data_IF_195287620298
#
_entry.id   IF_195287620298
#
_cell.length_a   1.000
_cell.length_b   1.000
_cell.length_c   1.000
_cell.angle_alpha   90.00
_cell.angle_beta   90.00
_cell.angle_gamma   90.00
#
_symmetry.space_group_name_H-M   'P 1'
#
loop_
_entity.id
_entity.type
_entity.pdbx_description
1 polymer ?
#
# COMPACT_ATOMS: atom_id res chain seq x y z
N UNK A 1 -36.10 63.16 -0.25
CA UNK A 1 -36.03 61.80 0.52
C UNK A 1 -34.92 60.21 0.63
N UNK A 2 -34.07 61.48 1.26
CA UNK A 2 -32.56 60.80 1.18
C UNK A 2 -31.99 59.95 1.62
N UNK A 3 -31.69 58.97 0.70
CA UNK A 3 -30.56 57.65 1.25
C UNK A 3 -29.57 58.11 1.76
N UNK A 4 -29.06 57.80 2.94
CA UNK A 4 -27.89 57.89 3.36
C UNK A 4 -27.00 57.03 3.05
N UNK A 5 -26.09 57.03 2.30
CA UNK A 5 -24.87 56.82 1.83
C UNK A 5 -24.03 56.70 2.41
N UNK A 6 -24.17 55.20 2.93
CA UNK A 6 -23.22 53.75 4.14
C UNK A 6 -21.58 53.87 3.40
N UNK A 7 -21.03 55.02 3.53
CA UNK A 7 -19.52 55.07 3.63
C UNK A 7 -19.11 54.33 5.02
N UNK A 8 -19.62 52.75 4.31
CA UNK A 8 -18.80 51.30 5.47
C UNK A 8 -17.37 51.95 4.38
N UNK A 9 -16.27 52.20 5.40
CA UNK A 9 -14.72 52.32 4.66
C UNK A 9 -14.60 51.08 4.09
N UNK A 10 -14.10 51.20 2.56
CA UNK A 10 -13.17 49.62 2.43
C UNK A 10 -12.10 49.29 3.17
N UNK A 11 -11.99 48.18 3.85
CA UNK A 11 -10.91 47.56 4.63
C UNK A 11 -10.29 47.04 3.78
N UNK A 12 -9.57 47.91 3.61
CA UNK A 12 -8.34 47.42 2.89
C UNK A 12 -7.10 47.07 3.30
N UNK A 13 -7.16 46.49 4.55
CA UNK A 13 -6.82 45.56 4.99
C UNK A 13 -6.99 44.15 4.61
N UNK A 14 -6.30 43.34 3.90
CA UNK A 14 -6.60 42.20 3.54
C UNK A 14 -6.39 41.03 4.95
N UNK A 15 -7.54 40.98 5.91
CA UNK A 15 -7.92 40.30 7.41
C UNK A 15 -7.12 39.14 7.12
N UNK A 16 -5.98 39.02 7.75
CA UNK A 16 -5.06 37.25 7.34
C UNK A 16 -6.16 36.57 8.10
N UNK A 17 -7.20 35.74 7.07
CA UNK A 17 -7.85 34.85 7.75
C UNK A 17 -7.19 33.58 8.58
N UNK A 18 -6.92 33.77 9.86
CA UNK A 18 -6.43 32.85 10.94
C UNK A 18 -6.64 31.54 10.96
N UNK A 19 -5.89 30.51 10.92
CA UNK A 19 -7.65 29.40 11.08
C UNK A 19 -8.06 29.15 12.16
N UNK A 20 -9.16 28.89 12.25
CA UNK A 20 -10.04 28.27 13.52
C UNK A 20 -8.78 27.81 14.61
N UNK A 21 -8.93 28.36 15.63
CA UNK A 21 -8.03 27.30 16.95
C UNK A 21 -8.98 26.03 17.41
N UNK A 22 -9.96 25.95 17.21
CA UNK A 22 -11.11 25.54 17.75
C UNK A 22 -11.22 24.43 16.88
N UNK A 23 -11.40 22.85 16.97
CA UNK A 23 -11.35 21.55 16.16
C UNK A 23 -12.70 21.69 16.04
N UNK A 24 -13.17 21.38 14.64
CA UNK A 24 -14.20 21.53 14.17
C UNK A 24 -15.22 20.36 14.81
N UNK A 25 -16.48 20.20 15.07
CA UNK A 25 -18.02 19.76 15.15
C UNK A 25 -17.98 18.70 14.49
N UNK A 26 -18.65 17.82 15.07
CA UNK A 26 -18.97 16.56 14.02
C UNK A 26 -20.18 16.76 12.87
N UNK A 27 -20.84 17.70 12.81
CA UNK A 27 -21.78 18.46 12.36
C UNK A 27 -20.85 19.20 11.17
N UNK A 28 -20.13 20.30 11.81
CA UNK A 28 -19.38 20.65 10.11
C UNK A 28 -18.20 19.86 9.20
N UNK A 29 -17.81 18.70 10.33
CA UNK A 29 -17.08 17.88 9.58
C UNK A 29 -18.04 16.94 8.00
N UNK A 30 -19.33 16.62 8.34
CA UNK A 30 -19.85 16.25 7.81
C UNK A 30 -20.34 16.78 6.56
N UNK A 31 -20.33 18.46 6.88
CA UNK A 31 -20.87 19.56 5.80
C UNK A 31 -19.64 19.52 4.74
N UNK A 32 -18.30 19.79 5.05
CA UNK A 32 -17.01 19.62 4.41
C UNK A 32 -16.90 18.89 3.30
N UNK A 33 -17.37 17.11 4.03
CA UNK A 33 -17.45 16.40 3.26
C UNK A 33 -18.38 16.35 2.27
N UNK A 34 -19.12 16.60 2.37
CA UNK A 34 -20.61 17.33 1.31
C UNK A 34 -20.33 18.29 0.35
N UNK A 35 -19.76 19.20 0.76
CA UNK A 35 -18.76 20.37 0.61
C UNK A 35 -18.13 19.73 -0.65
N UNK A 36 -16.83 18.99 -0.35
CA UNK A 36 -16.19 18.46 -1.12
C UNK A 36 -16.59 17.48 -2.60
N UNK A 37 -17.87 16.91 -2.11
CA UNK A 37 -18.79 16.12 -2.66
C UNK A 37 -19.36 16.91 -3.89
N UNK A 38 -19.87 18.13 -3.50
CA UNK A 38 -20.57 19.07 -4.40
C UNK A 38 -19.53 19.75 -5.54
N UNK A 39 -18.10 19.53 -5.06
CA UNK A 39 -16.82 20.21 -5.72
C UNK A 39 -17.29 20.05 -7.18
N UNK A 40 -16.48 20.98 -8.31
CA UNK A 40 -16.22 20.22 -9.53
C UNK A 40 -15.44 19.00 -10.07
N UNK A 41 -14.23 18.92 -9.00
CA UNK A 41 -13.40 17.93 -8.94
C UNK A 41 -13.38 16.66 -7.77
N UNK A 42 -14.95 16.33 -7.46
CA UNK A 42 -14.85 15.63 -6.85
C UNK A 42 -14.37 13.93 -6.75
N UNK A 43 -14.45 13.77 -8.28
CA UNK A 43 -13.97 12.63 -8.22
C UNK A 43 -12.74 12.28 -8.34
N UNK A 44 -12.07 13.31 -8.66
CA UNK A 44 -10.30 12.93 -8.82
C UNK A 44 -10.26 13.20 -7.15
N UNK A 45 -10.57 13.97 -6.29
CA UNK A 45 -10.36 14.16 -5.03
C UNK A 45 -10.95 13.33 -4.38
N UNK A 46 -11.56 12.16 -4.70
CA UNK A 46 -11.97 10.99 -3.98
C UNK A 46 -10.96 9.83 -3.96
N UNK A 47 -11.17 9.62 -5.48
CA UNK A 47 -9.53 9.12 -6.25
C UNK A 47 -8.59 9.30 -5.04
N UNK A 48 -8.09 10.03 -4.94
CA UNK A 48 -6.80 10.50 -4.45
C UNK A 48 -6.76 10.51 -3.01
N UNK A 49 -7.84 10.94 -1.96
CA UNK A 49 -7.92 10.69 -0.83
C UNK A 49 -8.54 9.34 -0.47
N UNK A 50 -9.21 8.83 -1.46
CA UNK A 50 -9.51 6.99 -0.69
C UNK A 50 -9.46 6.57 -2.38
N UNK A 51 -8.33 5.71 -2.46
CA UNK A 51 -8.33 5.03 -3.48
C UNK A 51 -9.05 4.06 -3.64
N UNK A 52 -9.56 2.93 -4.49
CA UNK A 52 -9.87 1.91 -4.61
C UNK A 52 -8.90 1.04 -4.21
N UNK A 53 -9.13 0.03 -3.53
CA UNK A 53 -8.30 -0.90 -2.87
C UNK A 53 -7.94 -1.99 -4.20
N UNK A 54 -7.64 -3.56 -3.62
CA UNK A 54 -6.94 -4.22 -4.91
C UNK A 54 -8.46 -4.96 -5.37
N UNK A 55 -9.38 -5.05 -4.51
CA UNK A 55 -10.62 -5.69 -5.14
C UNK A 55 -11.30 -4.68 -6.10
N UNK A 56 -10.88 -3.46 -6.07
CA UNK A 56 -11.41 -2.58 -6.37
C UNK A 56 -13.27 -1.87 -6.19
N UNK A 57 -13.57 -2.94 -5.66
CA UNK A 57 -15.31 -3.10 -5.40
C UNK A 57 -15.35 -1.68 -3.60
N UNK A 58 -14.40 -1.80 -3.28
CA UNK A 58 -14.30 -0.82 -1.75
C UNK A 58 -13.15 -0.03 -2.32
N UNK A 59 -13.28 1.34 -1.46
CA UNK A 59 -12.58 1.80 -1.33
C UNK A 59 -11.04 1.85 0.00
N UNK A 60 -10.28 1.69 0.27
CA UNK A 60 -9.32 1.57 0.75
C UNK A 60 -9.49 2.11 2.55
N UNK A 61 -10.02 3.11 2.34
CA UNK A 61 -9.98 4.29 3.32
C UNK A 61 -11.39 4.71 3.37
N UNK A 62 -11.54 4.89 5.19
CA UNK A 62 -12.78 5.13 6.07
C UNK A 62 -13.54 6.57 4.71
N UNK A 63 -14.62 6.49 5.21
CA UNK A 63 -15.41 7.66 4.58
C UNK A 63 -14.45 9.16 4.58
N UNK A 64 -15.28 10.37 4.16
CA UNK A 64 -13.89 11.43 4.25
C UNK A 64 -14.46 12.15 4.90
N UNK A 65 -15.73 12.41 5.67
CA UNK A 65 -15.65 13.00 7.31
C UNK A 65 -15.29 12.10 8.35
N UNK A 66 -14.80 10.57 8.66
CA UNK A 66 -14.06 9.88 9.42
C UNK A 66 -12.43 10.29 9.07
N UNK A 67 -12.04 10.51 8.00
CA UNK A 67 -10.97 10.79 8.07
C UNK A 67 -10.32 12.58 8.02
N UNK A 68 -11.43 13.03 7.69
CA UNK A 68 -11.51 14.97 8.59
C UNK A 68 -11.64 15.24 10.22
N UNK A 69 -12.04 13.55 10.93
CA UNK A 69 -11.88 13.70 12.03
C UNK A 69 -10.94 13.68 12.62
N UNK A 70 -10.26 12.54 11.98
CA UNK A 70 -8.68 11.55 12.07
C UNK A 70 -7.27 12.78 12.00
N UNK A 71 -7.78 13.82 10.88
CA UNK A 71 -6.98 15.03 10.28
C UNK A 71 -7.25 15.70 11.84
N UNK A 72 -8.11 16.30 12.36
CA UNK A 72 -8.38 17.28 13.19
C UNK A 72 -7.67 16.72 14.47
N UNK A 73 -8.21 15.33 14.67
CA UNK A 73 -7.55 14.75 16.28
C UNK A 73 -5.61 14.94 16.26
N UNK A 74 -5.44 14.39 14.79
CA UNK A 74 -3.78 14.46 14.99
C UNK A 74 -3.36 15.94 14.10
N UNK A 75 -3.87 17.50 14.67
CA UNK A 75 -3.42 18.51 13.85
C UNK A 75 -2.97 18.36 12.94
N UNK A 76 -3.35 17.60 11.63
CA UNK A 76 -3.67 18.18 10.53
C UNK A 76 -4.26 18.58 9.23
N UNK A 77 -5.72 19.13 10.21
CA UNK A 77 -6.77 19.37 9.47
C UNK A 77 -6.06 21.32 9.24
N UNK A 78 -5.98 21.81 8.96
CA UNK A 78 -5.91 23.28 8.45
C UNK A 78 -7.71 23.58 8.38
N UNK A 79 -8.23 24.70 9.48
CA UNK A 79 -9.45 24.42 9.55
C UNK A 79 -9.89 25.96 9.39
N UNK A 80 -10.76 26.81 8.54
CA UNK A 80 -11.57 28.08 8.23
C UNK A 80 -13.13 28.20 8.46
N UNK A 81 -13.60 27.22 7.51
CA UNK A 81 -14.75 26.69 7.38
C UNK A 81 -15.10 25.58 7.02
N UNK A 82 -16.63 24.94 6.58
CA UNK A 82 -16.71 23.62 6.10
C UNK A 82 -16.48 24.15 5.03
N UNK A 83 -15.89 25.35 4.38
CA UNK A 83 -16.22 25.10 2.88
C UNK A 83 -14.71 25.90 2.39
N UNK A 84 -13.88 25.88 3.44
CA UNK A 84 -12.58 26.57 3.12
C UNK A 84 -11.92 25.40 4.13
N UNK A 85 -11.18 24.32 3.90
CA UNK A 85 -10.02 23.83 4.95
C UNK A 85 -8.67 23.33 3.93
N UNK A 86 -7.69 22.46 4.59
CA UNK A 86 -6.89 21.74 4.22
C UNK A 86 -6.51 20.67 4.81
N UNK A 87 -6.24 19.47 4.15
CA UNK A 87 -5.32 18.29 4.93
C UNK A 87 -4.05 18.02 4.71
N UNK A 88 -2.72 18.27 5.32
CA UNK A 88 -1.88 17.77 5.81
C UNK A 88 -1.45 16.01 6.08
N UNK A 89 -0.88 15.63 5.48
CA UNK A 89 -0.11 14.17 5.58
C UNK A 89 1.55 14.90 6.12
N UNK A 90 1.92 13.91 7.61
CA UNK A 90 3.46 14.69 7.96
C UNK A 90 3.81 13.25 6.97
N UNK A 91 5.45 13.37 7.38
CA UNK A 91 6.82 12.26 6.40
C UNK A 91 6.40 10.87 6.86
N UNK A 92 6.38 10.23 6.39
CA UNK A 92 6.05 8.45 7.33
C UNK A 92 7.03 8.42 8.31
N UNK A 93 8.31 8.74 8.62
CA UNK A 93 9.48 9.05 9.72
C UNK A 93 8.56 9.47 10.82
N UNK A 94 8.12 10.30 10.78
CA UNK A 94 7.14 11.29 11.83
C UNK A 94 6.15 10.47 12.76
N UNK A 95 6.25 10.07 13.85
CA UNK A 95 5.77 9.86 15.04
C UNK A 95 4.56 10.74 14.71
N UNK A 96 3.17 10.25 14.24
CA UNK A 96 1.85 10.29 14.48
C UNK A 96 1.52 10.66 16.18
N UNK A 97 1.36 11.95 15.99
CA UNK A 97 0.79 12.38 17.59
C UNK A 97 -0.43 11.51 18.23
N UNK A 98 -0.82 10.89 19.25
CA UNK A 98 -1.66 10.55 20.06
C UNK A 98 -3.08 11.27 19.88
N UNK A 99 -3.68 10.55 18.56
CA UNK A 99 -4.92 10.43 18.61
C UNK A 99 -5.81 9.00 18.53
N UNK A 100 -7.37 8.82 18.83
CA UNK A 100 -7.88 7.94 19.19
C UNK A 100 -6.99 6.46 18.11
N UNK A 101 -6.24 5.31 18.80
CA UNK A 101 -5.79 4.49 18.39
C UNK A 101 -6.94 3.21 17.81
N UNK A 102 -8.26 3.67 17.73
CA UNK A 102 -9.02 2.29 17.02
C UNK A 102 -9.61 3.45 16.12
N UNK A 103 -9.68 5.02 15.87
CA UNK A 103 -10.34 5.52 14.77
C UNK A 103 -9.05 5.10 13.37
N UNK A 104 -7.65 5.40 14.25
CA UNK A 104 -6.59 4.73 13.06
C UNK A 104 -6.28 3.57 12.69
N UNK A 105 -7.18 2.13 13.36
CA UNK A 105 -7.06 0.89 13.34
C UNK A 105 -8.49 0.89 12.11
N UNK A 106 -9.51 1.36 12.37
CA UNK A 106 -10.80 1.75 11.81
C UNK A 106 -10.67 2.40 10.28
N UNK A 107 -9.23 3.39 10.04
CA UNK A 107 -9.02 3.92 8.49
C UNK A 107 -7.97 3.13 7.81
N UNK A 108 -7.38 2.45 8.71
CA UNK A 108 -5.88 1.49 8.09
C UNK A 108 -6.86 -0.03 7.76
N UNK A 109 -7.58 -0.26 8.33
CA UNK A 109 -7.71 -1.92 8.15
C UNK A 109 -9.87 -1.43 7.16
N UNK A 110 -10.01 -0.52 7.00
CA UNK A 110 -11.48 -0.01 6.56
C UNK A 110 -11.97 -0.49 5.34
N UNK A 111 -10.84 -1.36 4.60
CA UNK A 111 -11.21 -2.40 3.28
C UNK A 111 -11.79 -4.06 4.30
N UNK A 112 -10.61 -3.95 4.97
CA UNK A 112 -10.85 -5.70 5.58
C UNK A 112 -12.11 -5.55 6.23
N UNK A 113 -12.53 -4.33 7.06
CA UNK A 113 -14.10 -4.27 7.99
C UNK A 113 -15.01 -4.22 6.57
N UNK A 114 -14.95 -3.84 5.47
CA UNK A 114 -16.11 -3.46 4.48
C UNK A 114 -15.95 -5.06 3.46
N UNK A 115 -15.34 -5.81 3.81
CA UNK A 115 -14.83 -7.01 3.26
C UNK A 115 -15.36 -8.55 4.34
N UNK A 116 -15.02 -8.36 5.57
CA UNK A 116 -15.02 -9.75 6.85
C UNK A 116 -16.71 -9.34 7.16
N UNK A 117 -17.25 -7.14 7.43
CA UNK A 117 -18.23 -7.33 8.19
C UNK A 117 -19.58 -7.99 7.56
N UNK A 118 -19.89 -7.90 6.23
CA UNK A 118 -21.30 -8.20 5.76
C UNK A 118 -21.13 -10.13 6.07
N UNK A 119 -19.93 -10.57 5.80
CA UNK A 119 -20.31 -12.20 5.83
C UNK A 119 -20.33 -12.64 7.28
N UNK A 120 -19.43 -11.95 8.44
CA UNK A 120 -19.35 -12.38 10.08
C UNK A 120 -20.78 -11.92 10.41
N UNK A 121 -22.14 -10.73 9.79
CA UNK A 121 -23.10 -10.27 10.74
C UNK A 121 -24.37 -11.53 9.98
N UNK A 122 -23.74 -11.71 8.55
CA UNK A 122 -24.83 -12.97 8.16
C UNK A 122 -24.41 -14.07 8.91
N UNK A 123 -23.29 -14.61 8.96
CA UNK A 123 -22.75 -15.99 9.69
C UNK A 123 -24.07 -15.96 10.99
N UNK A 124 -23.09 -14.51 11.56
CA UNK A 124 -23.86 -14.83 13.23
C UNK A 124 -25.08 -14.41 13.29
N UNK A 125 -25.61 -13.96 11.98
CA UNK A 125 -27.63 -13.93 12.31
C UNK A 125 -27.95 -15.33 12.22
N UNK A 126 -27.26 -16.14 10.80
CA UNK A 126 -27.66 -17.93 10.86
C UNK A 126 -27.60 -18.23 12.21
N UNK A 127 -26.36 -18.41 12.73
CA UNK A 127 -25.95 -18.94 14.53
C UNK A 127 -27.23 -18.51 15.26
N UNK A 128 -27.65 -17.59 15.80
CA UNK A 128 -28.52 -16.87 15.95
C UNK A 128 -30.06 -17.30 15.69
N UNK A 129 -30.23 -17.62 14.81
CA UNK A 129 -31.34 -18.28 13.77
C UNK A 129 -31.33 -19.60 14.24
N UNK A 130 -30.19 -20.53 14.17
CA UNK A 130 -29.55 -21.78 14.49
C UNK A 130 -30.07 -22.49 16.08
N UNK A 131 -29.72 -21.50 16.76
CA UNK A 131 -29.91 -21.37 17.93
C UNK A 131 -31.63 -20.80 18.45
N UNK A 132 -31.90 -20.02 17.91
CA UNK A 132 -33.70 -20.48 17.98
C UNK A 132 -34.48 -21.13 17.79
N UNK A 133 -33.92 -21.95 16.39
CA UNK A 133 -34.23 -23.32 16.31
C UNK A 133 -34.26 -24.30 17.34
N UNK A 134 -33.17 -24.96 18.10
CA UNK A 134 -33.24 -25.77 19.10
C UNK A 134 -33.90 -25.30 20.17
N UNK A 135 -34.88 -24.30 20.21
CA UNK A 135 -35.88 -24.20 20.99
C UNK A 135 -36.85 -25.49 20.58
N UNK A 136 -37.84 -25.50 22.12
CA UNK A 136 -38.68 -26.45 21.73
C UNK A 136 -39.87 -25.79 21.07
N UNK A 137 -40.20 -24.55 21.14
CA UNK A 137 -41.31 -23.96 20.89
C UNK A 137 -41.48 -23.79 19.24
N UNK A 138 -42.67 -24.24 19.05
CA UNK A 138 -43.20 -24.43 17.49
C UNK A 138 -42.51 -23.26 16.32
N UNK A 139 -42.01 -23.51 15.32
CA UNK A 139 -41.32 -22.77 14.07
C UNK A 139 -40.42 -23.38 13.52
N UNK A 140 -39.57 -24.34 13.94
CA UNK A 140 -38.60 -24.77 13.62
C UNK A 140 -37.86 -24.79 12.12
N UNK A 141 -39.42 -25.10 10.84
CA UNK A 141 -38.66 -25.10 9.51
C UNK A 141 -38.21 -23.62 9.01
N UNK A 142 -39.13 -22.34 9.84
CA UNK A 142 -38.82 -21.31 9.29
C UNK A 142 -37.12 -20.44 9.91
N UNK A 143 -36.63 -21.07 10.80
CA UNK A 143 -35.76 -20.81 11.22
C UNK A 143 -34.48 -21.98 11.01
N UNK A 144 -35.03 -23.20 10.60
CA UNK A 144 -33.69 -23.46 9.63
C UNK A 144 -33.77 -22.88 7.89
N UNK A 145 -34.74 -22.60 7.66
CA UNK A 145 -34.68 -22.18 6.17
C UNK A 145 -33.75 -20.48 6.42
N UNK A 146 -34.12 -19.59 7.50
CA UNK A 146 -33.77 -18.67 8.01
C UNK A 146 -32.29 -18.59 7.83
N UNK A 147 -31.26 -19.63 8.89
CA UNK A 147 -30.32 -19.73 8.92
C UNK A 147 -29.56 -20.65 7.98
N UNK A 148 -30.15 -21.36 6.86
CA UNK A 148 -29.56 -21.97 5.46
C UNK A 148 -29.45 -20.79 4.47
N UNK A 149 -30.47 -19.73 4.23
CA UNK A 149 -30.61 -18.23 3.71
C UNK A 149 -29.07 -17.76 4.09
N UNK A 150 -29.23 -17.78 5.24
CA UNK A 150 -28.26 -16.77 6.01
C UNK A 150 -26.63 -16.45 5.10
N UNK A 151 -26.21 -18.46 5.59
CA UNK A 151 -25.05 -19.22 5.24
C UNK A 151 -24.68 -19.14 3.95
N UNK A 152 -25.97 -19.02 2.92
CA UNK A 152 -25.85 -19.32 1.39
C UNK A 152 -25.11 -17.83 1.22
N UNK A 153 -25.64 -16.75 1.47
CA UNK A 153 -25.66 -15.65 1.09
C UNK A 153 -24.35 -14.82 1.75
N UNK A 154 -23.87 -15.59 2.79
CA UNK A 154 -22.21 -15.62 3.03
C UNK A 154 -21.63 -15.92 2.36
N UNK A 155 -21.98 -16.95 2.63
CA UNK A 155 -20.90 -17.84 0.89
C UNK A 155 -20.92 -17.15 -0.48
N UNK A 156 -22.34 -16.88 -0.79
CA UNK A 156 -22.05 -16.11 -2.16
C UNK A 156 -21.62 -14.97 -2.44
N UNK A 157 -21.67 -14.34 -1.12
CA UNK A 157 -21.09 -12.53 -0.58
C UNK A 157 -19.33 -12.78 -1.34
N UNK A 158 -18.80 -13.73 -0.23
CA UNK A 158 -17.51 -14.16 -0.31
C UNK A 158 -16.94 -14.55 -1.61
N UNK A 159 -17.90 -15.50 -2.74
CA UNK A 159 -17.67 -15.93 -3.93
C UNK A 159 -17.35 -15.14 -5.21
N UNK A 160 -18.54 -14.20 -4.50
CA UNK A 160 -18.66 -12.94 -5.35
C UNK A 160 -17.35 -12.02 -5.65
N UNK A 161 -16.90 -11.54 -4.38
CA UNK A 161 -16.11 -11.01 -3.85
C UNK A 161 -14.54 -11.58 -4.26
N UNK A 162 -14.31 -12.44 -3.83
CA UNK A 162 -13.06 -13.58 -4.66
C UNK A 162 -13.31 -13.74 -5.89
N UNK A 163 -14.01 -13.87 -7.03
CA UNK A 163 -14.00 -13.71 -8.05
C UNK A 163 -13.63 -12.31 -8.63
N UNK A 164 -14.36 -11.58 -8.29
CA UNK A 164 -14.00 -9.96 -9.02
C UNK A 164 -12.46 -9.66 -8.07
N UNK A 165 -11.73 -9.75 -6.93
CA UNK A 165 -10.22 -10.00 -6.79
C UNK A 165 -9.74 -10.73 -7.90
N UNK A 166 -9.68 -11.87 -8.31
CA UNK A 166 -9.22 -12.76 -8.80
C UNK A 166 -9.56 -12.18 -10.29
N UNK A 167 -10.50 -11.49 -11.01
CA UNK A 167 -10.19 -11.09 -12.32
C UNK A 167 -9.54 -9.66 -11.98
N UNK A 168 -9.81 -8.86 -11.12
CA UNK A 168 -8.65 -7.67 -11.14
C UNK A 168 -7.81 -8.13 -11.15
N UNK A 169 -7.04 -9.04 -9.86
CA UNK A 169 -6.14 -9.08 -9.72
C UNK A 169 -4.97 -9.66 -11.11
N UNK A 170 -5.74 -10.84 -11.87
CA UNK A 170 -5.61 -11.02 -12.85
C UNK A 170 -4.93 -9.91 -14.49
N UNK A 171 -5.79 -8.85 -14.46
CA UNK A 171 -6.04 -8.26 -15.39
C UNK A 171 -4.62 -7.14 -15.34
N UNK A 172 -4.44 -6.66 -13.98
CA UNK A 172 -3.69 -5.99 -12.90
C UNK A 172 -2.43 -6.77 -13.39
N UNK A 173 -2.27 -7.86 -13.48
CA UNK A 173 -1.12 -8.68 -13.46
C UNK A 173 -0.69 -8.79 -15.08
N UNK A 174 -1.87 -8.82 -15.97
CA UNK A 174 -1.60 -8.60 -17.19
C UNK A 174 -1.34 -7.35 -17.81
N UNK A 175 -1.34 -6.27 -17.24
CA UNK A 175 -1.15 -5.20 -17.33
C UNK A 175 0.35 -5.25 -17.31
N UNK A 176 0.42 -5.25 -16.22
CA UNK A 176 1.91 -5.31 -15.80
C UNK A 176 3.15 -5.85 -16.62
N UNK A 177 2.70 -7.34 -17.29
CA UNK A 177 3.11 -8.09 -17.81
C UNK A 177 3.27 -7.33 -19.06
N UNK A 178 2.28 -6.95 -19.54
CA UNK A 178 2.10 -7.07 -21.37
C UNK A 178 2.32 -5.28 -21.40
N UNK A 179 1.66 -4.42 -20.92
CA UNK A 179 1.68 -3.23 -21.14
C UNK A 179 2.74 -1.75 -20.48
N UNK A 180 3.50 -2.84 -20.14
CA UNK A 180 4.85 -2.42 -19.64
C UNK A 180 5.54 -1.94 -18.66
N UNK A 181 5.98 -1.44 -17.31
CA UNK A 181 6.64 -1.21 -16.39
C UNK A 181 6.42 0.43 -16.19
N UNK A 182 6.42 1.29 -17.21
CA UNK A 182 6.71 2.30 -17.71
C UNK A 182 6.27 3.50 -16.39
N UNK A 183 4.51 3.07 -15.94
CA UNK A 183 3.74 3.63 -15.52
C UNK A 183 3.79 3.56 -13.81
N UNK A 184 4.26 2.05 -13.49
CA UNK A 184 4.14 1.70 -12.24
C UNK A 184 5.66 2.99 -11.52
N UNK A 185 7.06 2.91 -12.58
CA UNK A 185 7.41 3.43 -11.98
C UNK A 185 7.56 4.80 -11.36
N UNK A 186 7.07 5.50 -12.39
CA UNK A 186 6.56 6.97 -11.52
C UNK A 186 5.69 7.45 -10.50
N UNK A 187 4.95 6.52 -10.70
CA UNK A 187 3.73 6.37 -9.81
C UNK A 187 4.25 6.08 -8.10
N UNK A 188 5.25 4.85 -8.50
CA UNK A 188 6.07 4.58 -7.45
C UNK A 188 7.45 5.67 -6.63
N UNK A 189 7.61 6.21 -7.50
CA UNK A 189 8.94 7.13 -7.53
C UNK A 189 8.12 8.26 -6.95
N UNK A 190 7.21 8.71 -7.18
CA UNK A 190 6.25 9.83 -6.51
C UNK A 190 5.89 9.62 -5.04
N UNK A 191 5.01 8.42 -4.74
CA UNK A 191 4.85 8.00 -3.63
C UNK A 191 6.05 7.82 -2.76
N UNK A 192 7.24 7.52 -3.14
CA UNK A 192 8.31 7.58 -2.19
C UNK A 192 8.57 8.84 -1.56
N UNK A 193 8.70 9.75 -2.64
CA UNK A 193 8.75 11.37 -2.38
C UNK A 193 7.68 11.99 -1.44
N UNK A 194 6.61 11.70 -1.73
CA UNK A 194 5.48 11.82 -0.86
C UNK A 194 5.39 11.59 0.69
N UNK A 195 5.98 10.18 0.91
CA UNK A 195 6.27 9.65 1.79
C UNK A 195 7.53 10.24 2.93
N UNK A 196 8.39 10.98 2.11
CA UNK A 196 9.08 11.57 2.89
C UNK A 196 9.09 13.11 3.13
N UNK A 197 8.32 13.67 2.83
CA UNK A 197 8.24 15.57 3.17
C UNK A 197 6.73 15.30 3.54
N UNK A 198 6.82 16.62 4.12
CA UNK A 198 5.17 17.32 4.47
C UNK A 198 3.93 17.35 2.52
N UNK A 199 3.17 16.25 2.95
CA UNK A 199 2.11 16.77 1.60
C UNK A 199 0.68 17.02 2.13
N UNK A 200 0.29 18.15 1.06
CA UNK A 200 -1.21 18.42 1.36
C UNK A 200 -2.26 17.32 0.14
N UNK A 201 -2.50 16.45 1.09
CA UNK A 201 -3.58 15.41 0.48
C UNK A 201 -5.03 15.94 0.03
N UNK A 202 -5.53 17.15 0.84
CA UNK A 202 -6.53 17.36 0.21
C UNK A 202 -6.32 19.07 0.56
N UNK A 203 -7.35 19.48 -0.65
CA UNK A 203 -7.33 21.28 -0.30
C UNK A 203 -8.56 21.46 -0.83
N UNK A 204 -9.68 22.07 0.02
CA UNK A 204 -10.85 22.50 -0.98
C UNK A 204 -10.78 24.21 -0.31
N UNK A 205 -10.43 24.73 -1.32
CA UNK A 205 -10.64 26.22 -1.10
C UNK A 205 -11.98 26.75 -2.62
N UNK A 206 -12.68 27.93 -1.81
CA UNK A 206 -14.19 28.04 -3.10
C UNK A 206 -13.24 29.16 -3.62
N UNK A 207 -12.78 29.89 -3.63
CA UNK A 207 -12.13 31.23 -3.81
C UNK A 207 -10.72 31.00 -4.23
N UNK A 208 -10.22 31.07 -5.36
CA UNK A 208 -8.78 31.46 -5.71
C UNK A 208 -8.17 32.38 -4.89
N UNK A 209 -9.10 33.64 -4.38
CA UNK A 209 -8.23 35.00 -3.72
C UNK A 209 -7.68 34.21 -2.40
N UNK A 210 -8.27 32.84 -1.69
CA UNK A 210 -7.68 32.01 -0.86
C UNK A 210 -6.44 31.67 -0.96
N UNK A 211 -5.95 31.53 -1.86
CA UNK A 211 -4.38 30.38 -2.27
C UNK A 211 -3.24 30.98 -1.52
N UNK A 212 -3.56 32.15 -1.59
CA UNK A 212 -1.59 32.82 -0.95
C UNK A 212 -1.91 32.63 0.60
N UNK A 213 -3.22 32.95 1.28
CA UNK A 213 -3.35 32.72 2.75
C UNK A 213 -3.30 31.13 3.28
N UNK A 214 -3.74 30.42 2.40
CA UNK A 214 -3.88 28.92 2.37
C UNK A 214 -2.25 28.16 2.61
N UNK A 215 -0.92 29.04 1.42
CA UNK A 215 -0.02 28.59 1.56
C UNK A 215 1.03 29.02 2.51
N UNK A 216 0.67 30.46 3.00
CA UNK A 216 1.10 30.80 4.28
C UNK A 216 0.84 29.97 5.39
N UNK A 217 0.09 29.62 5.63
CA UNK A 217 -1.08 28.66 6.89
C UNK A 217 0.04 27.32 6.59
N UNK A 218 -0.25 27.25 5.84
CA UNK A 218 0.69 25.55 5.24
C UNK A 218 1.81 25.44 5.97
N UNK A 219 2.51 26.70 5.03
CA UNK A 219 4.01 26.54 5.31
C UNK A 219 4.27 27.04 6.76
N UNK A 220 3.39 27.33 7.74
CA UNK A 220 3.89 28.02 9.28
C UNK A 220 3.36 26.46 9.96
N UNK A 221 2.55 25.23 9.20
CA UNK A 221 2.40 24.59 9.80
C UNK A 221 3.67 22.80 9.72
N UNK A 222 3.83 23.32 7.90
CA UNK A 222 5.31 22.28 7.39
C UNK A 222 6.61 22.90 7.87
N UNK A 223 6.54 24.30 8.68
CA UNK A 223 8.12 24.47 8.76
C UNK A 223 8.60 24.78 7.36
N UNK A 224 10.19 24.59 7.20
CA UNK A 224 10.68 25.43 6.30
C UNK A 224 11.58 24.08 5.30
N UNK A 225 10.33 23.24 5.57
CA UNK A 225 10.59 22.26 4.06
C UNK A 225 9.28 22.42 2.89
N UNK A 226 9.70 21.62 2.00
CA UNK A 226 9.21 21.65 0.60
C UNK A 226 8.10 20.83 1.08
N UNK A 227 6.83 21.45 0.34
CA UNK A 227 5.57 21.53 0.90
C UNK A 227 5.01 20.74 -0.88
N UNK A 228 4.80 18.96 -0.84
CA UNK A 228 4.32 18.09 -1.99
C UNK A 228 2.41 18.38 -2.12
N UNK A 229 1.87 18.57 -3.22
CA UNK A 229 0.81 18.86 -3.05
C UNK A 229 0.14 18.10 -4.37
N UNK A 230 -0.87 16.86 -3.91
CA UNK A 230 -1.64 16.24 -4.99
C UNK A 230 -2.05 16.75 -6.48
N UNK A 231 -2.25 17.38 -6.90
CA UNK A 231 -3.23 18.18 -7.77
C UNK A 231 -4.36 17.51 -7.74
N UNK A 232 -4.95 16.73 -8.11
CA UNK A 232 -5.84 15.49 -7.86
C UNK A 232 -6.38 15.95 -6.41
N UNK A 233 -5.90 16.01 -5.38
CA UNK A 233 -6.14 16.47 -4.06
C UNK A 233 -7.24 17.76 -4.07
N UNK A 234 -7.15 18.46 -5.19
CA UNK A 234 -7.71 20.00 -5.02
C UNK A 234 -9.07 20.53 -5.43
N UNK A 235 -9.73 20.58 -5.00
CA UNK A 235 -11.15 20.03 -4.91
C UNK A 235 -11.75 21.22 -6.54
N UNK A 236 -11.47 21.89 -6.55
CA UNK A 236 -12.13 23.31 -7.71
C UNK A 236 -10.88 23.48 -8.96
N UNK A 237 -11.47 23.38 -10.23
CA UNK A 237 -10.56 24.08 -11.38
C UNK A 237 -9.94 25.39 -10.89
N UNK A 238 -10.72 26.46 -10.43
CA UNK A 238 -9.81 27.71 -10.05
C UNK A 238 -8.82 27.84 -8.80
N UNK A 239 -9.00 26.69 -7.77
CA UNK A 239 -8.34 26.59 -6.64
C UNK A 239 -6.48 26.53 -7.37
N UNK A 240 -7.11 25.28 -8.33
CA UNK A 240 -5.79 24.61 -9.08
C UNK A 240 -4.89 25.34 -9.77
N UNK A 241 -5.71 25.89 -10.49
CA UNK A 241 -4.77 26.57 -11.71
C UNK A 241 -4.68 27.57 -10.73
N UNK A 242 -5.04 28.01 -9.62
CA UNK A 242 -4.39 29.58 -8.71
C UNK A 242 -2.85 29.33 -8.08
N UNK A 243 -3.20 27.66 -7.82
CA UNK A 243 -1.87 27.40 -7.31
C UNK A 243 -0.95 27.10 -7.78
N UNK A 244 -1.18 26.64 -9.43
CA UNK A 244 0.01 26.20 -10.25
C UNK A 244 0.56 27.93 -11.01
N UNK A 245 -0.18 28.91 -10.40
CA UNK A 245 0.23 30.35 -11.16
C UNK A 245 1.00 30.81 -10.20
N UNK A 246 1.56 30.30 -8.72
CA UNK A 246 1.60 30.93 -7.79
C UNK A 246 3.58 30.57 -7.79
N UNK A 247 4.23 31.70 -7.85
CA UNK A 247 5.77 31.83 -7.95
C UNK A 247 6.62 30.73 -7.44
N UNK A 248 6.31 30.27 -6.48
CA UNK A 248 6.79 29.00 -5.65
C UNK A 248 6.24 27.51 -5.75
N UNK A 249 5.02 27.58 -7.04
CA UNK A 249 5.29 26.40 -7.46
C UNK A 249 5.28 25.53 -8.09
N UNK A 250 6.42 24.55 -8.53
CA UNK A 250 6.74 23.30 -9.60
C UNK A 250 5.49 22.85 -10.00
N UNK A 251 6.06 22.07 -11.01
CA UNK A 251 5.18 20.45 -11.43
C UNK A 251 6.16 19.46 -11.26
N UNK A 252 6.28 18.88 -10.69
CA UNK A 252 7.36 17.51 -10.69
C UNK A 252 6.98 16.44 -11.52
N UNK A 253 5.71 16.50 -11.61
CA UNK A 253 5.56 15.59 -12.87
C UNK A 253 4.31 15.49 -13.84
N UNK A 254 4.25 15.34 -14.96
CA UNK A 254 3.48 15.59 -15.85
C UNK A 254 1.54 14.80 -15.78
N UNK A 255 2.53 13.51 -15.12
CA UNK A 255 0.93 12.92 -14.13
C UNK A 255 1.06 11.66 -13.70
N UNK A 256 0.64 11.29 -12.14
CA UNK A 256 -0.40 12.30 -11.72
C UNK A 256 0.41 13.84 -11.25
N UNK A 257 0.05 14.83 -11.65
CA UNK A 257 0.60 16.32 -11.21
C UNK A 257 0.86 16.35 -9.89
N UNK A 258 2.07 16.23 -9.51
CA UNK A 258 2.32 16.49 -7.94
C UNK A 258 2.66 17.87 -8.10
N UNK A 259 2.55 18.98 -7.46
CA UNK A 259 2.55 20.35 -7.65
C UNK A 259 3.70 20.43 -6.31
N UNK A 260 5.14 21.30 -6.19
CA UNK A 260 5.58 21.10 -5.73
C UNK A 260 5.57 22.89 -4.96
N UNK A 261 5.17 23.24 -3.67
CA UNK A 261 5.15 24.53 -3.22
C UNK A 261 6.83 24.32 -2.71
N UNK A 262 7.52 25.12 -3.24
CA UNK A 262 9.38 25.29 -2.61
C UNK A 262 9.03 26.25 -1.22
N UNK A 263 9.95 25.70 -0.47
CA UNK A 263 10.35 27.17 0.43
C UNK A 263 11.30 27.84 0.25
N UNK A 264 12.54 27.02 -0.53
CA UNK A 264 13.72 28.21 -1.34
C UNK A 264 13.16 27.61 -3.04
N UNK A 265 12.87 28.65 -3.76
CA UNK A 265 12.95 27.90 -5.36
C UNK A 265 14.77 27.85 -6.03
N UNK A 266 15.54 28.19 -5.26
CA UNK A 266 16.85 28.06 -5.74
C UNK A 266 17.26 26.63 -5.25
N UNK A 267 16.86 26.30 -4.21
CA UNK A 267 17.93 25.15 -4.01
C UNK A 267 17.36 23.42 -3.98
N UNK A 268 17.98 22.28 -4.22
CA UNK A 268 17.35 21.34 -5.15
C UNK A 268 16.72 20.15 -4.54
N UNK A 269 15.73 19.98 -5.04
CA UNK A 269 15.20 18.79 -4.13
C UNK A 269 16.13 17.81 -3.16
N UNK A 270 16.53 17.52 -2.32
CA UNK A 270 16.95 16.21 -1.67
C UNK A 270 16.13 15.24 -1.33
N UNK A 271 16.54 13.92 -1.62
CA UNK A 271 15.95 12.83 -0.86
C UNK A 271 16.06 12.26 0.45
N UNK A 272 15.98 12.59 1.56
CA UNK A 272 16.35 12.13 2.93
C UNK A 272 16.39 10.87 2.86
N UNK A 273 17.49 10.32 3.43
CA UNK A 273 17.81 9.11 4.31
C UNK A 273 16.87 8.04 4.15
N UNK A 274 15.72 7.37 3.14
CA UNK A 274 14.87 6.14 3.60
C UNK A 274 15.31 5.73 4.77
N UNK A 275 14.68 5.92 5.92
CA UNK A 275 14.84 5.02 7.09
C UNK A 275 14.87 3.14 6.65
N UNK A 276 16.07 2.40 7.11
CA UNK A 276 16.10 0.88 6.68
C UNK A 276 14.79 0.25 7.27
N UNK A 277 13.77 0.61 8.09
CA UNK A 277 12.98 0.08 9.18
C UNK A 277 11.77 0.61 8.41
N UNK A 278 11.48 1.06 7.21
CA UNK A 278 9.82 1.72 6.94
C UNK A 278 9.41 0.50 5.82
N UNK A 279 10.64 -0.17 5.11
CA UNK A 279 9.98 -1.41 5.23
C UNK A 279 9.49 -2.43 5.75
N UNK A 280 8.61 -2.34 6.19
CA UNK A 280 7.54 -3.62 7.01
C UNK A 280 7.51 -4.49 6.08
N UNK A 281 7.83 -6.04 6.97
CA UNK A 281 8.41 -6.80 5.72
C UNK A 281 6.94 -7.47 5.35
N UNK A 282 7.26 -6.99 3.83
CA UNK A 282 6.12 -6.93 2.94
C UNK A 282 5.50 -8.89 2.85
N UNK A 283 6.40 -9.63 3.23
CA UNK A 283 5.57 -10.88 3.86
C UNK A 283 5.14 -11.22 4.79
N UNK A 284 4.09 -9.69 5.66
CA UNK A 284 4.00 -10.47 6.82
C UNK A 284 2.49 -11.14 7.00
N UNK A 285 2.02 -11.02 5.59
CA UNK A 285 0.26 -12.31 5.47
C UNK A 285 1.27 -12.93 4.98
N UNK A 286 2.33 -13.37 4.23
CA UNK A 286 2.36 -14.93 3.83
C UNK A 286 2.10 -16.23 4.62
N UNK A 287 3.17 -16.07 5.50
CA UNK A 287 2.89 -17.47 6.64
C UNK A 287 1.47 -17.29 6.86
N UNK A 288 0.99 -16.16 7.54
CA UNK A 288 -0.41 -16.54 7.91
C UNK A 288 -1.68 -16.97 6.93
N UNK A 289 -0.96 -16.79 5.95
CA UNK A 289 -2.20 -17.57 4.83
C UNK A 289 -1.38 -18.76 4.57
N UNK A 290 -0.16 -19.58 4.44
CA UNK A 290 0.53 -20.40 4.41
C UNK A 290 0.36 -21.60 5.41
N UNK A 291 -0.20 -20.50 6.91
CA UNK A 291 -0.47 -21.65 7.55
C UNK A 291 -1.94 -22.12 7.56
N UNK A 292 -2.61 -21.28 7.13
CA UNK A 292 -3.92 -21.17 6.70
C UNK A 292 -4.44 -22.39 5.99
N UNK A 293 -3.50 -22.47 4.57
CA UNK A 293 -3.46 -23.24 4.16
C UNK A 293 -3.13 -24.74 4.11
N UNK A 294 -2.34 -24.58 5.06
CA UNK A 294 -1.89 -26.20 5.74
C UNK A 294 -2.58 -26.52 6.25
N UNK A 295 -3.55 -25.50 7.49
CA UNK A 295 -4.70 -26.02 8.17
C UNK A 295 -5.74 -26.40 7.20
N UNK A 296 -6.43 -25.89 6.83
CA UNK A 296 -6.83 -26.79 5.73
C UNK A 296 -6.68 -27.67 5.27
N UNK A 297 -5.45 -28.18 4.42
CA UNK A 297 -5.32 -29.17 4.13
C UNK A 297 -5.13 -30.92 5.25
N UNK A 298 -4.65 -30.14 6.42
CA UNK A 298 -4.64 -31.06 7.41
C UNK A 298 -5.89 -31.98 7.86
N UNK A 299 -6.41 -30.17 8.60
CA UNK A 299 -8.41 -30.78 8.55
C UNK A 299 -9.11 -31.99 7.15
N UNK A 300 -8.79 -31.11 5.91
CA UNK A 300 -9.48 -31.61 4.77
C UNK A 300 -8.59 -33.04 4.53
N UNK A 301 -8.03 -33.21 4.75
CA UNK A 301 -7.60 -35.13 4.18
C UNK A 301 -8.13 -35.78 5.68
N UNK A 302 -8.44 -35.34 6.65
CA UNK A 302 -9.78 -36.25 7.09
C UNK A 302 -11.10 -36.24 6.91
N UNK A 303 -11.59 -35.41 6.02
CA UNK A 303 -12.76 -35.43 5.46
C UNK A 303 -13.15 -36.03 4.59
N UNK A 304 -11.82 -36.11 3.43
CA UNK A 304 -11.24 -36.58 2.48
C UNK A 304 -11.91 -38.33 2.76
N UNK A 305 -10.53 -38.81 3.63
CA UNK A 305 -10.78 -39.91 3.92
C UNK A 305 -12.10 -40.45 4.22
N UNK A 306 -13.04 -39.75 5.42
CA UNK A 306 -13.62 -40.16 5.94
C UNK A 306 -15.16 -40.37 4.70
N UNK A 307 -15.12 -39.31 3.47
CA UNK A 307 -16.24 -39.14 2.43
C UNK A 307 -15.87 -40.48 1.56
N UNK A 308 -14.32 -40.95 0.96
CA UNK A 308 -14.43 -41.59 0.12
C UNK A 308 -14.64 -43.38 1.03
N UNK A 309 -14.29 -43.45 2.55
CA UNK A 309 -14.87 -44.75 2.96
C UNK A 309 -15.66 -45.07 3.44
N UNK A 310 -17.06 -43.89 3.06
CA UNK A 310 -18.38 -44.16 3.35
C UNK A 310 -18.70 -44.01 1.41
N UNK A 311 -17.83 -44.00 0.84
CA UNK A 311 -18.61 -44.58 -0.47
C UNK A 311 -18.40 -45.71 -1.26
N UNK A 312 -17.17 -46.06 -0.65
CA UNK A 312 -16.70 -47.66 -0.81
C UNK A 312 -17.42 -48.57 0.03
N UNK A 313 -18.21 -47.70 1.24
CA UNK A 313 -19.01 -48.86 2.28
C UNK A 313 -19.66 -49.25 1.78
N UNK A 314 -20.54 -48.45 0.98
CA UNK A 314 -21.54 -48.75 -0.65
C UNK A 314 -21.33 -49.28 -1.07
N UNK A 315 -20.47 -49.96 -2.06
CA UNK A 315 -19.93 -50.89 -2.81
C UNK A 315 -20.22 -52.34 -2.80
N UNK A 316 -20.35 -53.02 -3.15
CA UNK A 316 -20.78 -54.57 -2.80
C UNK A 316 -19.76 -54.97 -3.30
N UNK A 317 -19.51 -56.47 -2.27
CA UNK A 317 -18.15 -57.16 -1.88
C UNK A 317 -17.13 -57.64 -3.15
N UNK A 318 -17.80 -58.00 -4.33
CA UNK A 318 -17.09 -58.60 -4.55
C UNK A 318 -16.25 -57.33 -6.18
N UNK A 319 -16.58 -56.05 -6.36
CA UNK A 319 -16.60 -54.94 -6.70
C UNK A 319 -15.92 -53.91 -5.59
N UNK A 320 -15.96 -54.27 -4.43
CA UNK A 320 -15.32 -53.12 -3.43
C UNK A 320 -14.03 -53.06 -3.49
N UNK A 321 -12.94 -54.02 -3.80
CA UNK A 321 -12.08 -54.24 -3.82
C UNK A 321 -10.96 -53.91 -5.21
N UNK A 322 -11.39 -54.20 -6.26
CA UNK A 322 -11.11 -53.04 -7.35
C UNK A 322 -11.76 -51.94 -7.43
N UNK A 323 -13.07 -51.07 -6.88
CA UNK A 323 -13.17 -50.27 -7.39
C UNK A 323 -12.84 -48.81 -5.98
N UNK A 324 -11.83 -49.64 -4.97
CA UNK A 324 -11.44 -48.83 -4.57
C UNK A 324 -9.94 -48.23 -3.66
N UNK A 325 -9.58 -49.82 -4.43
CA UNK A 325 -7.63 -49.23 -4.79
C UNK A 325 -6.89 -48.25 -4.97
N UNK A 326 -7.81 -47.44 -5.84
CA UNK A 326 -7.12 -46.30 -5.88
C UNK A 326 -7.82 -45.19 -5.42
N UNK A 327 -8.00 -45.72 -4.35
CA UNK A 327 -8.78 -44.42 -3.26
C UNK A 327 -8.19 -43.71 -1.99
N UNK A 328 -8.15 -42.67 -1.62
CA UNK A 328 -7.44 -41.95 -0.69
C UNK A 328 -8.25 -42.31 0.77
N UNK A 329 -8.25 -43.73 1.04
CA UNK A 329 -9.07 -44.51 2.41
C UNK A 329 -8.34 -43.73 3.73
N UNK A 330 -7.42 -43.35 3.81
CA UNK A 330 -6.87 -43.00 4.74
C UNK A 330 -6.39 -41.70 5.19
N UNK A 331 -5.77 -40.99 5.99
CA UNK A 331 -5.05 -39.87 6.09
C UNK A 331 -4.83 -39.56 5.64
N UNK A 332 -3.26 -40.86 5.72
CA UNK A 332 -1.77 -40.33 5.18
C UNK A 332 -2.07 -40.24 3.50
N UNK A 333 -2.63 -41.28 2.57
CA UNK A 333 -3.41 -40.81 1.59
C UNK A 333 -4.04 -40.03 0.95
N UNK A 334 -5.05 -39.42 1.71
CA UNK A 334 -5.71 -38.38 1.21
C UNK A 334 -4.64 -36.68 1.60
N UNK A 335 -4.41 -36.70 2.65
CA UNK A 335 -2.81 -35.83 2.78
C UNK A 335 -2.39 -35.46 1.62
N UNK A 336 -1.60 -36.91 1.19
CA UNK A 336 -0.74 -37.11 -0.21
C UNK A 336 -1.32 -36.52 -1.34
N UNK A 337 -2.67 -37.04 -1.69
CA UNK A 337 -3.83 -36.48 -2.55
C UNK A 337 -3.72 -35.06 -2.27
N UNK A 338 -4.38 -34.37 -1.03
CA UNK A 338 -4.26 -32.98 -1.36
C UNK A 338 -2.94 -31.71 -1.91
N UNK A 339 -1.65 -32.56 -1.08
CA UNK A 339 -0.55 -31.67 -1.43
C UNK A 339 -0.23 -32.23 -2.98
N UNK A 340 -0.64 -33.27 -3.36
CA UNK A 340 -0.01 -32.97 -4.80
C UNK A 340 -1.25 -32.16 -5.74
N UNK A 341 -2.65 -31.93 -5.14
CA UNK A 341 -3.94 -31.28 -5.70
C UNK A 341 -2.76 -29.49 -5.97
N UNK A 342 -2.69 -29.20 -4.94
CA UNK A 342 -1.51 -28.00 -4.67
C UNK A 342 -1.10 -27.31 -6.24
N UNK A 343 -0.05 -28.45 -6.97
CA UNK A 343 0.88 -28.86 -7.65
C UNK A 343 -0.09 -28.76 -9.07
N UNK A 344 -1.99 -28.89 -8.96
CA UNK A 344 -2.84 -29.42 -9.77
C UNK A 344 -2.96 -30.39 -10.40
N UNK A 345 -2.18 -31.38 -9.68
CA UNK A 345 -1.41 -33.14 -10.36
C UNK A 345 -2.63 -33.59 -9.28
N UNK A 346 -2.89 -35.18 -10.14
CA UNK A 346 -3.78 -36.20 -9.48
C UNK A 346 -2.56 -36.91 -9.27
N UNK A 347 -1.97 -37.63 -7.55
CA UNK A 347 -1.67 -38.38 -7.68
C UNK A 347 -1.31 -39.92 -8.69
N UNK A 348 -0.59 -40.37 -9.34
CA UNK A 348 -0.60 -41.55 -9.85
C UNK A 348 -1.06 -42.43 -8.94
N UNK A 349 -2.50 -43.44 -8.79
CA UNK A 349 -2.80 -44.43 -8.40
C UNK A 349 -3.54 -44.06 -7.58
N UNK A 350 -3.93 -42.72 -7.34
CA UNK A 350 -4.86 -42.01 -6.53
C UNK A 350 -5.82 -40.99 -6.84
N UNK A 351 -7.28 -41.24 -6.80
CA UNK A 351 -8.29 -40.43 -7.51
C UNK A 351 -9.02 -40.59 -6.37
N UNK A 352 -9.85 -39.27 -6.32
CA UNK A 352 -10.89 -39.08 -4.76
C UNK A 352 -12.12 -39.22 -5.97
N UNK A 353 -13.79 -39.90 -5.83
CA UNK A 353 -14.56 -39.70 -6.51
C UNK A 353 -15.63 -39.44 -5.99
N UNK A 354 -15.83 -39.01 -4.29
CA UNK A 354 -16.71 -38.36 -3.71
C UNK A 354 -16.82 -36.99 -4.57
N UNK A 355 -18.09 -36.37 -4.58
CA UNK A 355 -18.08 -35.12 -4.80
C UNK A 355 -17.54 -34.45 -3.83
N UNK A 356 -17.79 -34.12 -2.25
CA UNK A 356 -17.35 -33.40 -1.53
C UNK A 356 -15.58 -33.12 -1.65
N UNK A 357 -14.75 -34.40 -2.04
CA UNK A 357 -13.44 -34.70 -2.01
C UNK A 357 -12.94 -33.83 -3.20
N UNK A 358 -13.50 -34.08 -4.31
CA UNK A 358 -13.67 -33.24 -5.45
C UNK A 358 -13.60 -31.74 -5.50
N UNK A 359 -14.36 -31.60 -4.97
CA UNK A 359 -14.62 -30.12 -4.73
C UNK A 359 -13.69 -29.48 -4.04
N UNK A 360 -13.23 -30.00 -2.80
CA UNK A 360 -12.66 -29.63 -2.01
C UNK A 360 -10.86 -29.52 -2.41
N UNK A 361 -10.73 -30.87 -3.29
CA UNK A 361 -9.28 -30.46 -4.24
C UNK A 361 -9.04 -29.67 -5.30
N UNK A 362 -10.42 -29.54 -6.09
CA UNK A 362 -10.56 -28.46 -7.14
C UNK A 362 -10.41 -26.84 -6.45
N UNK A 363 -10.60 -26.22 -4.98
CA UNK A 363 -10.46 -25.32 -3.86
C UNK A 363 -9.34 -25.14 -3.77
N UNK A 364 -8.51 -26.52 -3.06
CA UNK A 364 -7.32 -26.54 -2.93
C UNK A 364 -6.12 -25.79 -4.69
N UNK A 365 -6.77 -26.65 -5.09
CA UNK A 365 -5.66 -25.71 -6.54
C UNK A 365 -6.15 -24.51 -6.94
N UNK A 366 -7.66 -24.28 -6.51
CA UNK A 366 -7.42 -22.76 -7.17
C UNK A 366 -6.75 -21.73 -5.94
N UNK A 367 -6.92 -22.23 -5.20
CA UNK A 367 -6.51 -21.65 -3.70
C UNK A 367 -5.12 -21.17 -4.09
N UNK A 368 -3.94 -22.27 -4.22
CA UNK A 368 -2.80 -22.59 -4.65
C UNK A 368 -2.42 -21.68 -5.68
N UNK A 369 -3.02 -21.35 -6.93
CA UNK A 369 -2.79 -20.72 -7.96
C UNK A 369 -3.01 -19.07 -7.37
N UNK A 370 -3.89 -18.67 -6.51
CA UNK A 370 -3.95 -17.60 -5.95
C UNK A 370 -2.58 -16.98 -5.01
N UNK A 371 -2.33 -17.63 -4.67
CA UNK A 371 -1.31 -17.47 -3.31
C UNK A 371 0.20 -17.18 -4.17
N UNK A 372 0.19 -18.20 -5.29
CA UNK A 372 1.51 -18.53 -6.00
C UNK A 372 1.32 -17.30 -6.87
N UNK A 373 0.32 -16.60 -7.20
CA UNK A 373 0.42 -15.20 -8.21
C UNK A 373 0.35 -14.19 -6.90
N UNK A 374 -0.12 -14.34 -6.32
CA UNK A 374 -0.34 -12.87 -4.84
C UNK A 374 1.40 -13.20 -4.36
N UNK A 375 2.50 -14.09 -4.30
CA UNK A 375 3.51 -14.29 -3.99
C UNK A 375 4.33 -13.78 -4.65
N UNK A 376 4.07 -13.92 -6.24
CA UNK A 376 4.88 -12.96 -7.39
C UNK A 376 4.51 -11.87 -7.49
N UNK A 377 3.50 -11.31 -7.38
CA UNK A 377 2.63 -9.83 -7.62
C UNK A 377 3.64 -9.26 -6.31
N UNK A 378 3.74 -10.00 -4.75
CA UNK A 378 4.37 -9.04 -3.43
C UNK A 378 6.12 -9.26 -4.01
N UNK A 379 6.42 -10.09 -4.82
CA UNK A 379 7.63 -9.82 -4.92
C UNK A 379 8.65 -9.12 -6.15
N UNK A 380 7.41 -9.07 -7.25
CA UNK A 380 7.58 -7.66 -8.08
C UNK A 380 7.39 -6.26 -7.48
N UNK A 381 6.48 -6.19 -6.73
CA UNK A 381 6.39 -4.87 -5.06
C UNK A 381 7.89 -4.77 -4.71
N UNK A 382 8.26 -5.57 -4.09
CA UNK A 382 9.64 -5.77 -3.66
C UNK A 382 10.37 -5.12 -4.34
N UNK A 383 10.74 -5.98 -5.38
CA UNK A 383 11.47 -5.98 -6.31
C UNK A 383 11.80 -3.54 -6.68
N UNK A 384 10.14 -3.87 -7.40
CA UNK A 384 10.26 -2.36 -7.62
C UNK A 384 10.27 -0.79 -6.28
N UNK A 385 10.26 -1.77 -4.94
CA UNK A 385 10.47 -0.64 -4.00
C UNK A 385 11.94 -0.85 -3.81
N UNK A 386 12.72 -1.83 -3.75
CA UNK A 386 14.48 -2.21 -3.67
C UNK A 386 15.07 -1.43 -4.84
N UNK A 387 14.47 -0.89 -5.33
CA UNK A 387 15.26 -0.33 -7.07
C UNK A 387 15.01 1.69 -6.36
N UNK A 388 15.21 1.73 -4.98
CA UNK A 388 15.67 3.08 -4.43
C UNK A 388 15.92 4.23 -5.23
N UNK A 389 16.91 3.93 -6.73
CA UNK A 389 17.14 4.66 -7.73
C UNK A 389 16.25 4.58 -8.20
N UNK A 390 14.52 4.51 -8.43
CA UNK A 390 13.62 5.31 -9.12
C UNK A 390 13.48 6.58 -8.29
N UNK A 391 13.31 6.94 -6.45
CA UNK A 391 12.58 8.05 -6.21
C UNK A 391 14.03 8.62 -6.26
N UNK A 392 14.86 8.31 -6.00
CA UNK A 392 16.69 9.51 -6.97
C UNK A 392 16.34 9.60 -8.29
N UNK A 393 16.07 8.98 -9.02
CA UNK A 393 16.05 8.87 -10.48
C UNK A 393 14.93 10.16 -10.96
N UNK A 394 13.85 9.63 -10.40
CA UNK A 394 13.19 11.35 -10.46
C UNK A 394 12.87 12.73 -10.12
N UNK A 395 14.00 12.41 -9.28
CA UNK A 395 14.33 13.69 -8.38
C UNK A 395 15.73 14.53 -8.86
N UNK A 396 16.46 13.59 -9.30
CA UNK A 396 17.33 13.81 -10.16
C UNK A 396 16.58 14.62 -11.38
N UNK A 397 15.99 13.80 -12.40
CA UNK A 397 15.63 14.19 -13.31
C UNK A 397 14.66 15.86 -13.06
N UNK A 398 14.04 16.04 -12.06
CA UNK A 398 13.43 17.21 -11.89
C UNK A 398 14.34 18.00 -11.48
N UNK A 399 15.66 17.65 -11.12
CA UNK A 399 16.44 18.71 -10.55
C UNK A 399 17.58 18.98 -11.86
N UNK A 400 17.71 18.46 -13.29
CA UNK A 400 17.62 18.68 -13.88
C UNK A 400 17.05 19.78 -15.14
N UNK A 401 16.01 19.58 -14.71
CA UNK A 401 15.03 20.76 -15.57
C UNK A 401 14.90 21.89 -14.71
N UNK A 402 15.39 21.92 -13.52
CA UNK A 402 15.60 23.59 -12.45
C UNK A 402 16.77 24.19 -13.43
N UNK A 403 16.62 25.62 -13.97
CA UNK A 403 17.36 26.62 -14.77
C UNK A 403 18.49 26.61 -13.59
N UNK A 404 19.42 25.45 -13.72
CA UNK A 404 20.57 25.37 -13.41
C UNK A 404 21.67 27.21 -13.94
N UNK A 405 22.13 27.52 -12.99
CA UNK A 405 23.23 28.48 -13.13
C UNK A 405 24.11 27.46 -14.26
N UNK A 406 24.70 27.76 -14.84
CA UNK A 406 25.51 27.17 -16.03
C UNK A 406 26.97 27.14 -15.21
N UNK A 407 26.94 25.62 -14.88
CA UNK A 407 27.81 24.54 -14.16
C UNK A 407 29.00 25.74 -14.29
N UNK A 408 28.99 26.66 -13.08
CA UNK A 408 30.18 27.73 -13.41
C UNK A 408 31.17 27.60 -14.09
N UNK A 409 31.42 28.22 -15.27
CA UNK A 409 31.72 27.10 -16.19
C UNK A 409 33.76 27.07 -15.80
N UNK A 410 33.85 25.57 -15.56
CA UNK A 410 35.49 25.35 -14.53
C UNK A 410 35.96 26.96 -14.54
N UNK A 411 36.06 27.47 -13.55
CA UNK A 411 37.24 28.49 -13.00
C UNK A 411 38.63 27.49 -13.20
N UNK A 412 38.73 28.35 -14.91
CA UNK A 412 40.26 28.11 -15.67
C UNK A 412 40.88 27.70 -14.46
N UNK A 413 41.81 26.67 -14.34
CA UNK A 413 42.71 26.27 -13.55
C UNK A 413 43.44 27.66 -13.84
N UNK A 414 43.65 28.05 -12.57
CA UNK A 414 44.50 29.64 -13.03
C UNK A 414 45.93 29.29 -13.24
N UNK A 415 46.51 29.99 -14.22
CA UNK A 415 47.18 29.65 -15.04
C UNK A 415 48.76 29.26 -13.91
N UNK A 416 48.95 28.02 -14.84
CA UNK A 416 50.34 27.59 -13.51
C UNK A 416 50.94 28.49 -13.90
N UNK A 417 51.46 29.28 -13.33
CA UNK A 417 52.31 30.28 -13.53
C UNK A 417 53.42 29.38 -13.61
N UNK A 418 54.85 29.89 -14.05
CA UNK A 418 55.83 29.32 -14.66
C UNK A 418 56.82 29.45 -13.29
N UNK A 419 57.07 28.23 -12.75
CA UNK A 419 58.14 28.28 -11.59
C UNK A 419 59.12 28.19 -12.29
N UNK A 420 60.59 29.08 -12.40
CA UNK A 420 61.28 29.38 -12.55
C UNK A 420 62.39 28.54 -12.50
N UNK A 421 63.32 28.19 -12.90
CA UNK A 421 64.41 26.97 -12.71
C UNK A 421 65.34 27.83 -11.51
N UNK A 422 65.41 27.73 -10.26
CA UNK A 422 66.80 28.33 -9.89
C UNK A 422 67.54 26.39 -9.62
N UNK A 423 68.77 26.78 -9.71
CA UNK A 423 69.93 25.79 -10.02
C UNK A 423 70.27 24.78 -8.41
N UNK A 424 71.08 23.92 -8.85
CA UNK A 424 71.32 22.98 -7.98
C UNK A 424 72.43 23.61 -6.46
N UNK A 425 72.55 23.01 -5.40
CA UNK A 425 73.95 23.40 -4.64
C UNK A 425 73.34 22.36 -3.19
N UNK A 426 73.80 21.34 -3.00
CA UNK A 426 74.59 20.88 -1.81
C UNK A 426 73.82 20.62 -0.20
N UNK A 427 75.03 19.48 -0.50
CA UNK A 427 74.70 18.46 0.61
C UNK A 427 75.18 18.70 1.85
N UNK A 428 74.84 18.30 3.59
CA UNK A 428 75.40 18.04 4.06
C UNK A 428 74.59 16.91 5.20
N UNK A 429 74.41 15.94 5.47
CA UNK A 429 74.43 15.12 6.48
C UNK A 429 73.57 15.32 7.75
N UNK A 430 73.04 13.50 8.24
CA UNK A 430 73.29 13.10 9.56
C UNK A 430 72.10 13.77 10.34
N UNK A 431 71.09 12.90 10.48
CA UNK A 431 71.67 12.22 11.92
C UNK A 431 69.79 11.30 12.20
N UNK A 432 70.13 10.00 12.90
CA UNK A 432 69.49 9.22 13.30
C UNK A 432 68.54 9.23 14.68
N UNK A 433 67.51 8.53 14.09
CA UNK A 433 66.52 8.45 15.34
C UNK A 433 65.48 7.40 15.11
N UNK A 434 65.44 6.29 15.70
CA UNK A 434 64.37 5.47 15.56
C UNK A 434 63.14 5.44 16.60
N UNK A 435 62.08 4.76 15.90
CA UNK A 435 60.72 4.90 16.75
C UNK A 435 59.95 5.40 15.50
N UNK A 436 58.76 5.19 15.30
CA UNK A 436 58.10 3.37 15.78
C UNK A 436 56.38 4.02 15.57
N UNK A 437 56.02 3.01 14.58
CA UNK A 437 54.40 2.77 14.65
C UNK A 437 53.46 3.89 14.14
N UNK A 438 53.57 3.73 13.16
CA UNK A 438 51.87 4.10 12.63
C UNK A 438 51.47 4.04 11.80
N UNK A 439 50.99 3.00 11.22
CA UNK A 439 50.50 2.36 9.45
C UNK A 439 49.03 3.13 9.18
N UNK A 440 48.93 3.63 7.91
CA UNK A 440 47.77 4.80 7.53
C UNK A 440 46.62 3.70 7.96
N UNK A 441 45.58 4.20 8.62
CA UNK A 441 44.12 3.78 8.96
C UNK A 441 43.43 3.48 7.36
N UNK A 442 43.34 1.92 7.29
CA UNK A 442 42.27 1.46 6.41
C UNK A 442 41.18 1.77 6.14
N UNK A 443 39.87 2.72 5.50
CA UNK A 443 38.52 2.97 5.78
C UNK A 443 37.79 1.66 5.52
N UNK A 444 37.81 1.21 7.40
CA UNK A 444 36.74 0.42 7.49
C UNK A 444 35.30 0.60 6.70
N UNK A 445 35.28 -0.14 5.68
CA UNK A 445 34.09 0.33 5.07
C UNK A 445 33.02 -0.76 6.10
N UNK A 446 31.80 -0.29 6.68
CA UNK A 446 31.07 -0.94 7.27
C UNK A 446 30.34 -2.07 6.32
N UNK A 447 30.68 -3.62 6.94
CA UNK A 447 30.00 -4.37 5.82
C UNK A 447 28.62 -4.70 6.42
N UNK A 448 27.60 -4.31 6.04
CA UNK A 448 26.03 -4.98 6.89
C UNK A 448 26.36 -6.26 7.24
N UNK A 449 26.28 -6.95 8.06
CA UNK A 449 26.06 -8.49 8.94
C UNK A 449 24.41 -8.73 8.52
N UNK A 450 24.19 -9.27 6.78
CA UNK A 450 22.98 -9.88 6.73
C UNK A 450 22.88 -10.93 7.70
N UNK A 451 21.80 -10.88 8.60
CA UNK A 451 21.59 -11.84 9.52
C UNK A 451 20.71 -13.32 8.39
N UNK A 452 20.57 -14.86 8.55
CA UNK A 452 20.44 -15.65 8.19
C UNK A 452 18.83 -15.23 7.76
N UNK A 453 18.46 -14.71 6.81
CA UNK A 453 16.80 -14.65 6.15
C UNK A 453 17.08 -14.93 4.96
N UNK A 454 18.29 -15.50 4.34
CA UNK A 454 17.54 -16.09 2.71
C UNK A 454 17.50 -17.96 2.95
N UNK A 455 17.48 -18.16 4.13
CA UNK A 455 17.17 -19.70 4.15
C UNK A 455 16.07 -19.82 3.72
N UNK A 456 15.10 -19.44 4.36
CA UNK A 456 13.81 -19.47 3.72
C UNK A 456 13.40 -19.39 2.40
N UNK A 457 13.67 -18.94 1.31
CA UNK A 457 13.59 -18.15 0.48
C UNK A 457 14.36 -18.87 -0.66
N UNK A 458 15.26 -19.61 -0.26
CA UNK A 458 15.94 -20.62 -0.71
C UNK A 458 15.34 -22.25 -0.93
N UNK A 459 14.60 -22.78 0.44
CA UNK A 459 14.07 -23.85 0.42
C UNK A 459 12.62 -23.86 -0.21
N UNK A 460 11.56 -22.72 -0.97
CA UNK A 460 10.65 -22.61 -1.19
C UNK A 460 11.14 -22.84 -2.66
N UNK A 461 12.05 -22.37 -3.35
CA UNK A 461 12.35 -22.55 -5.05
C UNK A 461 13.24 -23.82 -5.47
N UNK A 462 14.15 -23.97 -3.83
CA UNK A 462 14.78 -25.33 -4.37
C UNK A 462 13.49 -26.45 -4.10
N UNK A 463 12.31 -26.42 -3.51
CA UNK A 463 10.95 -27.09 -3.40
C UNK A 463 10.19 -27.19 -4.91
N UNK A 464 10.98 -26.23 -5.24
CA UNK A 464 9.79 -26.15 -6.93
C UNK A 464 10.97 -26.90 -7.91
N UNK A 465 12.46 -26.20 -7.88
CA UNK A 465 13.20 -26.59 -8.99
C UNK A 465 13.66 -28.39 -8.51
N UNK A 466 13.72 -28.52 -7.11
CA UNK A 466 13.86 -29.78 -6.90
C UNK A 466 12.43 -31.17 -7.66
N UNK A 467 11.43 -30.30 -6.66
CA UNK A 467 10.23 -31.20 -7.54
C UNK A 467 10.19 -31.59 -9.11
N UNK A 468 10.66 -30.48 -10.06
CA UNK A 468 10.57 -30.49 -11.19
C UNK A 468 11.96 -31.17 -11.76
N UNK A 469 12.95 -30.93 -11.15
CA UNK A 469 14.14 -31.97 -11.62
C UNK A 469 14.02 -33.83 -10.89
N UNK A 470 13.02 -33.84 -9.86
CA UNK A 470 12.75 -35.44 -9.63
C UNK A 470 11.49 -35.57 -10.44
N UNK A 471 10.70 -35.02 -11.35
CA UNK A 471 9.89 -35.42 -12.19
C UNK A 471 10.14 -35.95 -13.68
N UNK A 472 11.68 -35.17 -14.17
CA UNK A 472 12.31 -35.14 -15.17
C UNK A 472 13.44 -36.28 -15.26
N UNK A 473 13.54 -36.28 -14.05
CA UNK A 473 14.72 -38.29 -13.62
C UNK A 473 14.00 -39.30 -13.65
N UNK A 474 12.34 -39.20 -13.90
CA UNK A 474 11.33 -40.08 -13.62
C UNK A 474 10.58 -40.91 -14.97
N UNK A 475 11.05 -39.95 -15.82
CA UNK A 475 10.79 -39.98 -17.50
C UNK A 475 11.90 -40.80 -18.03
#
# INVERSE_FOLDING_TARGET
MDRPSDNRPMTTAADVHEPNPHPPSRGELRTAARAVRRSELHRAVLNEVRPRGVSGVFRTRSPLALQLRLAAQQNRLLWWSPEFFAVLAPPAAQPQRLGSRWLRWLDRWWDLVMFFLPPLVLVAGGGVAAFVWAQPAGGREIWRAAALVCLLAAMAYVAVLMAVLAVRGFRELYRMVILGRAKEVTETGVGQVLATRWSMTLCHVPSAAEIPSLLRAVRSRAGTEDLLCAAAGITTVRAREALRRQPRVDVFTADPFVLIVRADPAAPLTMPPVPANITGSPLHGIPLLLAGMAAIILVGADGVAEWERHLCARIPEPQRAAACEERPLTYGDALYWLLNRLSGGDPEGLGARSFQARSLGLMVTLMSLIIVGWVITTLFQQAAARSRRFGQDVVDAYNETLPGETPSGDAAPPPSGDVAPTSPGDAVATSSGPGGGAGPGEPVSPTPRYGPQTGALLGLAAGVALGALLARRRR
#
